data_IF_009253526604
#
_entry.id   IF_009253526604
#
_cell.length_a   1.000
_cell.length_b   1.000
_cell.length_c   1.000
_cell.angle_alpha   90.00
_cell.angle_beta   90.00
_cell.angle_gamma   90.00
#
_symmetry.space_group_name_H-M   'P 1'
#
loop_
_entity.id
_entity.type
_entity.pdbx_description
1 polymer ?
#
# COMPACT_ATOMS: atom_id res chain seq x y z
N UNK A 1 13.81 0.17 -6.99
CA UNK A 1 12.29 -0.06 -6.56
C UNK A 1 11.82 -0.06 -8.13
N UNK A 2 11.93 1.47 -9.07
CA UNK A 2 10.54 1.21 -10.10
C UNK A 2 11.49 0.42 -11.12
N UNK A 3 12.95 -0.50 -11.23
CA UNK A 3 13.21 -1.46 -12.08
C UNK A 3 13.23 -2.57 -11.66
N UNK A 4 12.71 -2.88 -10.20
CA UNK A 4 12.22 -3.91 -9.53
C UNK A 4 10.95 -4.45 -9.64
N UNK A 5 10.20 -3.66 -9.59
CA UNK A 5 8.13 -3.43 -9.93
C UNK A 5 7.92 -3.81 -11.56
N UNK A 6 8.67 -2.58 -12.60
CA UNK A 6 8.94 -3.59 -13.77
C UNK A 6 9.44 -4.93 -14.06
N UNK A 7 10.40 -5.51 -13.35
CA UNK A 7 10.43 -6.57 -13.63
C UNK A 7 9.52 -7.61 -12.76
N UNK A 8 8.50 -7.27 -11.92
CA UNK A 8 7.31 -8.09 -11.52
C UNK A 8 6.36 -7.87 -12.34
N UNK A 9 6.08 -7.07 -13.29
CA UNK A 9 5.18 -6.77 -13.77
C UNK A 9 5.28 -7.94 -15.35
N UNK A 10 6.53 -8.19 -15.39
CA UNK A 10 6.89 -9.38 -16.30
C UNK A 10 6.47 -11.10 -16.46
N UNK A 11 5.45 -10.80 -15.16
CA UNK A 11 5.56 -12.33 -14.32
C UNK A 11 4.25 -12.48 -14.32
N UNK A 12 3.10 -12.22 -14.74
CA UNK A 12 2.26 -12.20 -15.23
C UNK A 12 1.01 -11.30 -14.18
N UNK A 13 -0.47 -11.29 -14.02
CA UNK A 13 -1.02 -10.91 -13.51
C UNK A 13 -1.75 -11.63 -12.28
N UNK A 14 -1.58 -10.76 -11.19
CA UNK A 14 -1.75 -11.82 -9.61
C UNK A 14 -3.20 -11.55 -9.01
N UNK A 15 -3.93 -12.13 -8.61
CA UNK A 15 -5.40 -12.28 -7.92
C UNK A 15 -5.13 -11.05 -7.45
N UNK A 16 -3.97 -10.97 -5.95
CA UNK A 16 -4.37 -10.17 -5.35
C UNK A 16 -2.84 -9.77 -4.58
N UNK A 17 -2.22 -8.14 -4.37
CA UNK A 17 -0.93 -7.84 -4.03
C UNK A 17 -1.19 -7.61 -2.55
N UNK A 18 -0.32 -8.15 -1.30
CA UNK A 18 -0.94 -7.47 0.16
C UNK A 18 0.67 -6.63 0.35
N UNK A 19 0.66 -5.57 0.45
CA UNK A 19 1.42 -4.41 0.45
C UNK A 19 1.94 -4.37 2.52
N UNK A 20 3.03 -4.90 2.56
CA UNK A 20 3.29 -4.85 4.06
C UNK A 20 4.64 -4.03 4.19
N UNK A 21 5.07 -3.19 3.14
CA UNK A 21 5.98 -2.47 3.17
C UNK A 21 6.29 -0.91 2.29
N UNK A 22 4.46 -0.61 3.13
CA UNK A 22 4.52 0.87 2.99
C UNK A 22 5.01 1.80 4.02
N UNK A 23 6.49 2.05 3.90
CA UNK A 23 7.14 2.72 4.56
C UNK A 23 6.91 4.54 4.54
N UNK A 24 6.43 4.82 3.20
CA UNK A 24 6.26 6.30 2.43
C UNK A 24 5.45 5.84 1.33
N UNK A 25 4.31 7.47 1.64
CA UNK A 25 2.60 7.10 0.87
C UNK A 25 3.50 7.41 -0.99
N UNK A 26 4.51 7.67 -1.09
CA UNK A 26 5.27 7.94 -2.25
C UNK A 26 5.29 6.52 -3.20
N UNK A 27 6.09 5.69 -2.03
CA UNK A 27 6.41 4.04 -2.00
C UNK A 27 5.19 3.30 -2.91
N UNK A 28 3.78 3.27 -1.90
CA UNK A 28 2.56 2.80 -2.42
C UNK A 28 2.14 3.39 -3.53
N UNK A 29 2.41 4.61 -3.86
CA UNK A 29 1.93 5.19 -5.06
C UNK A 29 2.74 4.66 -6.19
N UNK A 30 4.30 4.25 -5.97
CA UNK A 30 4.88 4.13 -7.17
C UNK A 30 4.48 2.69 -7.86
N UNK A 31 3.98 1.96 -6.50
CA UNK A 31 3.89 0.28 -7.44
C UNK A 31 2.12 0.41 -7.73
N UNK A 32 1.23 0.56 -6.83
CA UNK A 32 -0.35 1.17 -7.62
C UNK A 32 -0.01 1.44 -9.26
N UNK A 33 1.17 2.70 -9.15
CA UNK A 33 1.09 2.80 -10.58
C UNK A 33 2.16 2.17 -11.55
N UNK A 34 2.51 1.31 -11.30
CA UNK A 34 3.25 0.48 -11.91
C UNK A 34 3.24 -0.93 -12.62
N UNK A 35 2.25 -1.00 -11.81
CA UNK A 35 1.64 -2.55 -11.60
C UNK A 35 0.35 -2.52 -11.75
N UNK A 36 -0.58 -1.32 -11.97
CA UNK A 36 -2.06 -1.14 -12.36
C UNK A 36 -2.46 -2.27 -12.89
N UNK A 37 -2.49 -2.09 -14.03
CA UNK A 37 -2.78 -3.79 -14.94
C UNK A 37 -1.88 -5.20 -14.52
N UNK A 38 -1.51 -5.09 -13.32
CA UNK A 38 -1.16 -6.36 -13.23
C UNK A 38 -2.09 -6.83 -11.81
N UNK A 39 -2.95 -6.38 -11.29
CA UNK A 39 -3.31 -6.93 -10.00
C UNK A 39 -4.33 -6.70 -10.08
N UNK A 40 -5.76 -7.88 -9.55
CA UNK A 40 -7.07 -7.74 -9.57
C UNK A 40 -7.56 -6.95 -8.09
N UNK A 41 -6.92 -7.37 -7.35
CA UNK A 41 -6.77 -6.58 -5.76
C UNK A 41 -5.49 -6.34 -5.26
N UNK A 42 -5.28 -4.92 -4.39
CA UNK A 42 -4.00 -4.27 -3.68
C UNK A 42 -4.81 -4.07 -2.65
N UNK A 43 -3.68 -4.54 -1.49
CA UNK A 43 -4.17 -4.64 0.01
C UNK A 43 -3.41 -3.92 0.30
N UNK A 44 -3.37 -2.67 1.11
CA UNK A 44 -2.20 -2.41 2.15
C UNK A 44 -2.46 -2.47 3.50
N UNK A 45 -1.38 -3.20 3.94
CA UNK A 45 -1.57 -3.28 5.92
C UNK A 45 -0.95 -1.82 6.42
N UNK A 46 -2.10 -1.02 6.67
CA UNK A 46 -1.25 0.34 7.35
C UNK A 46 -0.75 0.29 8.69
N UNK A 47 -0.76 1.31 9.29
CA UNK A 47 -0.32 1.16 10.70
C UNK A 47 -1.74 2.51 11.70
N UNK A 48 -1.91 1.84 12.86
CA UNK A 48 -2.58 2.68 13.53
C UNK A 48 -1.92 4.52 13.61
N UNK A 49 -0.73 4.54 13.44
CA UNK A 49 -0.15 5.77 13.58
C UNK A 49 -0.62 7.06 12.76
N UNK A 50 -1.47 6.57 11.68
CA UNK A 50 -1.99 6.97 10.79
C UNK A 50 -2.87 8.04 11.25
N UNK A 51 -3.34 7.25 12.35
CA UNK A 51 -4.85 8.49 12.66
C UNK A 51 -4.15 9.44 13.86
N UNK A 52 -4.61 10.59 13.55
CA UNK A 52 -4.31 12.18 14.45
C UNK A 52 -3.94 12.12 16.34
N UNK A 53 -4.89 11.36 16.33
CA UNK A 53 -5.42 11.50 17.52
C UNK A 53 -4.90 9.92 18.28
N UNK A 54 -4.25 9.56 17.71
CA UNK A 54 -3.31 8.15 18.38
C UNK A 54 -1.92 8.64 18.57
N UNK A 55 -1.25 7.96 19.72
CA UNK A 55 -1.65 7.65 20.99
C UNK A 55 -2.45 7.90 21.86
N UNK A 56 -2.67 9.75 22.07
CA UNK A 56 -2.91 10.66 22.91
C UNK A 56 -4.32 9.92 23.55
N UNK A 57 -5.06 9.22 22.55
CA UNK A 57 -7.16 8.93 23.01
C UNK A 57 -6.94 7.24 22.07
N UNK A 58 -8.11 6.80 22.48
CA UNK A 58 -8.43 5.79 22.00
C UNK A 58 -9.41 6.29 20.18
N UNK A 59 -8.84 5.33 19.14
CA UNK A 59 -9.46 5.59 18.06
C UNK A 59 -10.06 4.24 17.20
N UNK A 60 -11.06 4.89 16.33
CA UNK A 60 -11.81 3.95 15.58
C UNK A 60 -11.21 3.84 14.15
N UNK A 61 -12.42 3.40 12.91
CA UNK A 61 -11.85 3.59 11.44
C UNK A 61 -12.60 5.13 11.53
N UNK A 62 -12.97 5.75 11.96
CA UNK A 62 -13.89 6.87 11.86
C UNK A 62 -12.95 8.25 12.21
N UNK A 63 -11.99 8.06 13.04
CA UNK A 63 -10.86 9.03 13.47
C UNK A 63 -10.34 9.58 12.65
N UNK A 64 -9.83 10.94 12.63
CA UNK A 64 -9.23 11.97 11.19
C UNK A 64 -7.87 11.44 11.31
N UNK A 65 -7.72 11.29 10.17
CA UNK A 65 -5.94 10.93 10.16
C UNK A 65 -4.57 12.30 9.90
#
# INVERSE_FOLDING_TARGET
MEADLRRLATNGTWDAVIDTSAYEPIDVAGVTKTLADNFEQYVLVSTVSAYRDWPASAVDETAPL
#
